data_IF_343062095496
#
_entry.id   IF_343062095496
#
_cell.length_a   1.000
_cell.length_b   1.000
_cell.length_c   1.000
_cell.angle_alpha   90.00
_cell.angle_beta   90.00
_cell.angle_gamma   90.00
#
_symmetry.space_group_name_H-M   'P 1'
#
loop_
_entity.id
_entity.type
_entity.pdbx_description
1 polymer ?
#
# COMPACT_ATOMS: atom_id res chain seq x y z
N UNK A 1 30.36 -0.29 -6.36
CA UNK A 1 29.66 -0.89 -7.47
C UNK A 1 28.55 -1.72 -7.20
N UNK A 2 27.60 -1.60 -7.77
CA UNK A 2 26.09 -2.28 -7.32
C UNK A 2 25.90 -3.06 -8.69
N UNK A 3 27.10 -4.62 -8.33
CA UNK A 3 27.36 -5.49 -9.17
C UNK A 3 26.25 -6.12 -9.16
N UNK A 4 25.38 -6.61 -8.32
CA UNK A 4 24.39 -8.15 -8.03
C UNK A 4 23.25 -8.24 -8.42
N UNK A 5 23.19 -7.36 -8.75
CA UNK A 5 21.27 -7.04 -9.23
C UNK A 5 21.77 -6.35 -10.88
N UNK A 6 20.42 -6.61 -11.56
CA UNK A 6 20.16 -6.59 -13.27
C UNK A 6 20.37 -5.16 -13.29
N UNK A 7 20.71 -4.58 -14.15
CA UNK A 7 20.70 -3.44 -14.65
C UNK A 7 19.72 -2.28 -15.03
N UNK A 8 18.38 -3.25 -15.23
CA UNK A 8 17.29 -2.52 -15.67
C UNK A 8 16.11 -2.47 -14.20
N UNK A 9 16.96 -3.42 -13.63
CA UNK A 9 16.07 -2.91 -11.54
C UNK A 9 16.53 -2.21 -11.11
N UNK A 10 17.94 -1.35 -11.25
CA UNK A 10 18.65 -0.24 -11.01
C UNK A 10 17.54 0.41 -10.27
N UNK A 11 16.44 1.10 -11.30
CA UNK A 11 15.65 2.31 -11.21
C UNK A 11 14.67 1.97 -10.04
N UNK A 12 14.56 0.89 -9.68
CA UNK A 12 13.42 0.51 -8.55
C UNK A 12 14.06 0.97 -6.85
N UNK A 13 15.20 0.90 -6.85
CA UNK A 13 15.94 1.06 -5.43
C UNK A 13 17.16 1.99 -5.78
N UNK A 14 17.80 2.15 -6.93
CA UNK A 14 19.23 2.68 -6.57
C UNK A 14 18.65 4.73 -6.30
N UNK A 15 17.41 5.51 -6.22
CA UNK A 15 17.72 6.67 -6.31
C UNK A 15 17.37 7.10 -5.09
N UNK A 16 16.24 5.86 -4.13
CA UNK A 16 16.04 5.75 -2.66
C UNK A 16 16.82 5.51 -1.75
N UNK A 17 18.14 4.71 -2.47
CA UNK A 17 19.55 4.59 -1.52
C UNK A 17 20.25 6.20 -2.03
N UNK A 18 19.99 6.52 -2.61
CA UNK A 18 21.09 8.00 -2.93
C UNK A 18 20.27 8.78 -2.33
N UNK A 19 18.78 9.12 -2.45
CA UNK A 19 18.39 10.40 -1.67
C UNK A 19 18.22 9.97 -0.41
N UNK A 20 18.74 9.20 0.36
CA UNK A 20 18.64 8.96 2.00
C UNK A 20 20.42 8.71 2.16
N UNK A 21 21.11 8.74 1.21
CA UNK A 21 22.22 8.61 1.70
C UNK A 21 23.01 7.25 1.71
N UNK A 22 22.42 6.41 1.24
CA UNK A 22 22.86 4.67 2.24
C UNK A 22 24.04 4.56 1.63
N UNK A 23 25.19 4.30 2.17
CA UNK A 23 26.33 3.22 1.82
C UNK A 23 26.04 2.05 1.84
N UNK A 24 26.94 1.65 0.80
CA UNK A 24 26.85 0.30 0.38
C UNK A 24 27.50 -0.67 1.25
N UNK A 25 26.89 -2.10 1.77
CA UNK A 25 27.65 -2.80 2.48
C UNK A 25 27.97 -4.20 2.05
N UNK A 26 28.77 -4.76 2.60
CA UNK A 26 29.10 -6.03 2.00
C UNK A 26 27.91 -7.15 2.12
N UNK A 27 27.62 -7.76 1.00
CA UNK A 27 26.67 -8.85 0.85
C UNK A 27 27.33 -9.81 -0.12
N UNK A 28 26.53 -10.86 -0.06
CA UNK A 28 27.02 -11.69 -0.65
C UNK A 28 25.93 -12.39 -1.92
N UNK A 29 24.41 -12.01 -1.61
CA UNK A 29 23.64 -11.86 -2.57
C UNK A 29 22.97 -10.48 -2.59
N UNK A 30 22.90 -9.74 -3.89
CA UNK A 30 22.32 -8.44 -3.87
C UNK A 30 22.81 -7.42 -3.58
N UNK A 31 22.07 -6.09 -3.60
CA UNK A 31 23.24 -4.79 -2.90
C UNK A 31 22.28 -4.85 -1.32
N UNK A 32 23.43 -4.62 -0.71
CA UNK A 32 23.14 -4.09 1.12
C UNK A 32 23.28 -2.88 1.46
N UNK A 33 22.80 -1.96 1.62
CA UNK A 33 22.74 -0.58 1.88
C UNK A 33 22.51 -0.11 3.30
N UNK A 34 23.10 1.06 3.99
CA UNK A 34 22.25 1.57 5.29
C UNK A 34 23.00 2.61 5.63
N UNK A 35 21.76 3.33 6.15
CA UNK A 35 22.48 5.10 6.76
C UNK A 35 22.12 4.88 8.21
N UNK A 36 22.75 5.60 9.02
CA UNK A 36 22.63 5.56 10.32
C UNK A 36 23.49 6.83 10.62
N UNK A 37 23.12 8.56 10.68
CA UNK A 37 23.16 9.50 10.11
C UNK A 37 21.97 10.85 11.03
N UNK A 38 22.40 12.03 10.92
CA UNK A 38 21.99 13.01 11.42
C UNK A 38 20.19 13.21 10.79
N UNK A 39 20.37 12.58 9.60
CA UNK A 39 18.89 12.80 8.51
C UNK A 39 17.89 11.36 8.93
N UNK A 40 18.75 10.10 9.25
CA UNK A 40 18.06 8.80 10.06
C UNK A 40 18.74 7.71 10.16
N UNK A 41 18.32 6.46 10.13
CA UNK A 41 18.28 5.01 10.28
C UNK A 41 17.92 4.29 9.14
N UNK A 42 18.63 3.57 8.42
CA UNK A 42 17.67 2.88 6.98
C UNK A 42 18.82 2.11 7.03
N UNK A 43 17.89 0.38 6.50
CA UNK A 43 18.47 -0.23 5.49
C UNK A 43 17.31 -0.64 4.32
N UNK A 44 18.33 -0.82 3.42
CA UNK A 44 17.69 -1.32 2.28
C UNK A 44 18.58 -2.71 1.73
N UNK A 45 18.05 -3.44 1.50
CA UNK A 45 18.31 -4.97 0.50
C UNK A 45 17.48 -5.26 -0.50
N UNK A 46 18.14 -5.04 -1.90
CA UNK A 46 17.95 -5.23 -3.57
C UNK A 46 18.52 -7.10 -3.79
N UNK A 47 17.51 -7.52 -4.15
CA UNK A 47 18.25 -8.61 -4.26
C UNK A 47 17.11 -9.21 -5.96
N UNK A 48 17.98 -9.16 -6.74
CA UNK A 48 17.07 -9.69 -8.12
C UNK A 48 17.26 -11.57 -8.28
N UNK A 49 15.94 -11.82 -8.78
CA UNK A 49 15.86 -13.07 -8.59
C UNK A 49 15.93 -13.19 -10.58
N UNK A 50 16.63 -13.74 -10.87
CA UNK A 50 17.04 -13.70 -12.80
C UNK A 50 16.71 -11.88 -12.88
N UNK A 51 16.59 -11.49 -14.27
CA UNK A 51 16.77 -10.70 -14.51
C UNK A 51 15.73 -9.57 -14.58
N UNK A 52 14.79 -9.90 -14.68
CA UNK A 52 13.06 -9.37 -14.48
C UNK A 52 12.10 -9.51 -13.38
N UNK A 53 13.16 -9.91 -12.25
CA UNK A 53 12.54 -10.13 -10.98
C UNK A 53 13.23 -9.25 -9.84
N UNK A 54 12.96 -8.16 -9.07
CA UNK A 54 13.37 -7.39 -7.80
C UNK A 54 13.09 -7.73 -6.71
N UNK A 55 13.44 -8.20 -5.73
CA UNK A 55 12.94 -9.04 -4.30
C UNK A 55 13.86 -7.40 -3.69
N UNK A 56 12.87 -6.66 -2.59
CA UNK A 56 13.29 -5.27 -1.76
C UNK A 56 13.09 -5.32 -0.30
N UNK A 57 13.78 -5.31 0.62
CA UNK A 57 13.25 -4.98 2.07
C UNK A 57 13.96 -4.01 1.76
N UNK A 58 13.23 -2.21 2.87
CA UNK A 58 13.16 -1.75 3.34
C UNK A 58 13.22 -1.45 4.63
N UNK A 59 14.19 -1.29 5.37
CA UNK A 59 13.69 -0.52 6.88
C UNK A 59 14.01 1.32 6.71
N UNK A 60 13.49 2.36 7.45
CA UNK A 60 13.63 3.36 7.42
C UNK A 60 12.90 4.22 8.60
N UNK A 61 13.75 4.97 9.45
CA UNK A 61 13.54 5.83 10.11
C UNK A 61 14.30 6.96 9.82
N UNK A 62 13.21 8.45 9.77
CA UNK A 62 13.67 8.93 9.18
C UNK A 62 13.43 10.62 10.61
N UNK A 63 14.56 11.70 10.65
CA UNK A 63 14.46 12.07 12.01
C UNK A 63 13.95 13.74 11.02
N UNK A 64 13.72 13.58 9.91
CA UNK A 64 12.73 15.03 9.11
C UNK A 64 11.85 14.46 8.09
N UNK A 65 11.10 14.82 7.92
CA UNK A 65 10.20 14.64 6.54
C UNK A 65 10.54 14.69 5.30
N UNK A 66 10.94 13.50 4.76
CA UNK A 66 11.62 13.21 3.46
C UNK A 66 11.07 12.99 2.41
N UNK A 67 10.86 13.21 1.15
CA UNK A 67 9.94 12.60 -0.09
C UNK A 67 11.48 12.04 -0.96
N UNK A 68 11.21 10.78 -1.26
CA UNK A 68 11.98 10.36 -1.99
C UNK A 68 11.11 10.53 -3.37
N UNK A 69 11.67 10.44 -4.26
CA UNK A 69 11.76 10.24 -5.91
C UNK A 69 12.18 8.87 -6.60
N UNK A 70 11.22 8.46 -7.30
CA UNK A 70 12.33 7.76 -8.33
C UNK A 70 11.13 7.73 -9.74
N UNK A 71 11.64 7.04 -10.82
CA UNK A 71 11.34 7.15 -11.96
C UNK A 71 11.52 5.73 -12.63
N UNK A 72 10.73 5.07 -12.04
CA UNK A 72 11.05 3.36 -12.53
C UNK A 72 10.18 3.10 -13.94
N UNK A 73 10.42 2.17 -14.81
CA UNK A 73 9.91 1.43 -15.99
C UNK A 73 8.99 1.01 -15.48
N UNK A 74 8.24 0.14 -16.45
CA UNK A 74 6.52 -0.83 -16.36
C UNK A 74 6.82 -1.61 -15.09
N UNK A 75 6.26 -1.75 -13.95
CA UNK A 75 6.23 -3.05 -13.22
C UNK A 75 5.53 -3.44 -12.20
N UNK A 76 4.82 -4.57 -12.18
CA UNK A 76 4.07 -5.26 -11.25
C UNK A 76 4.94 -5.22 -9.69
N UNK A 77 4.02 -4.91 -8.89
CA UNK A 77 4.54 -5.04 -7.58
C UNK A 77 3.66 -5.19 -6.23
N UNK A 78 4.09 -6.57 -5.70
CA UNK A 78 3.43 -7.09 -4.62
C UNK A 78 4.37 -6.26 -3.33
N UNK A 79 3.77 -6.38 -2.25
CA UNK A 79 4.23 -5.99 -1.31
C UNK A 79 3.60 -6.26 0.07
N UNK A 80 4.30 -6.08 1.14
CA UNK A 80 3.73 -6.79 2.79
C UNK A 80 4.40 -5.08 3.17
N UNK A 81 3.90 -4.44 3.67
CA UNK A 81 3.77 -3.11 4.53
C UNK A 81 3.66 -3.16 5.40
N UNK A 82 4.39 -3.07 7.21
CA UNK A 82 4.11 -2.62 8.47
C UNK A 82 4.55 -1.26 8.56
N UNK A 83 3.51 -0.66 9.28
CA UNK A 83 3.87 0.64 9.84
C UNK A 83 3.65 1.62 9.07
N UNK A 84 3.08 1.78 7.61
CA UNK A 84 3.86 2.54 6.30
C UNK A 84 2.56 3.84 6.53
N UNK A 85 2.42 4.74 7.10
CA UNK A 85 2.73 6.34 6.27
C UNK A 85 3.24 6.56 4.67
N UNK A 86 3.86 5.91 4.40
CA UNK A 86 4.24 6.24 2.87
C UNK A 86 3.06 6.10 1.96
N UNK A 87 2.88 7.16 1.58
CA UNK A 87 1.54 7.76 0.33
C UNK A 87 2.44 7.09 -1.24
N UNK A 88 1.75 6.19 -1.44
CA UNK A 88 2.00 5.43 -2.74
C UNK A 88 1.36 6.97 -4.01
N UNK A 89 1.58 7.81 -4.24
CA UNK A 89 0.71 8.69 -5.15
C UNK A 89 1.10 8.30 -6.36
N UNK A 90 -0.09 7.94 -7.49
CA UNK A 90 -1.48 8.08 -7.47
C UNK A 90 -2.63 7.92 -6.84
N UNK A 91 -2.63 6.69 -6.11
CA UNK A 91 -3.33 5.49 -5.81
C UNK A 91 -4.06 5.55 -4.86
N UNK A 92 -5.35 6.21 -4.62
CA UNK A 92 -6.03 6.53 -3.29
C UNK A 92 -5.40 6.01 -2.38
N UNK A 93 -5.00 7.03 -0.92
CA UNK A 93 -4.80 6.99 0.01
C UNK A 93 -5.58 5.98 1.11
N UNK A 94 -5.45 4.36 0.88
CA UNK A 94 -6.38 3.70 2.32
C UNK A 94 -5.26 3.16 3.21
N UNK A 95 -5.64 4.37 4.41
CA UNK A 95 -4.90 3.74 5.67
C UNK A 95 -4.88 2.13 5.75
N UNK A 96 -3.70 1.82 5.83
CA UNK A 96 -2.82 0.25 6.01
C UNK A 96 -3.16 0.20 7.48
N UNK A 97 -4.67 -0.62 7.98
CA UNK A 97 -4.28 -1.36 9.59
C UNK A 97 -3.41 -2.55 9.05
N UNK A 98 -2.63 -2.54 10.17
CA UNK A 98 -1.85 -3.97 10.50
C UNK A 98 -1.67 -4.77 8.94
N UNK A 99 -0.48 -4.48 8.89
CA UNK A 99 -0.41 -5.83 7.81
C UNK A 99 -0.28 -5.57 6.85
N UNK A 100 -0.85 -4.50 5.60
CA UNK A 100 -0.99 -4.77 4.24
C UNK A 100 -0.37 -5.80 3.26
N UNK A 101 -1.06 -6.65 2.41
CA UNK A 101 -0.39 -7.63 1.26
C UNK A 101 -1.38 -6.68 0.12
N UNK A 102 -0.54 -5.73 -0.85
CA UNK A 102 -1.17 -5.43 -1.88
C UNK A 102 -0.17 -5.38 -3.26
N UNK A 103 -0.84 -5.34 -4.05
CA UNK A 103 -0.69 -5.66 -5.64
C UNK A 103 -0.69 -3.96 -6.39
N UNK A 104 -0.07 -3.63 -6.95
CA UNK A 104 -0.40 -2.62 -7.73
C UNK A 104 0.56 -2.96 -9.42
N UNK A 105 -0.04 -2.08 -10.22
CA UNK A 105 0.87 -1.84 -11.77
C UNK A 105 1.12 -0.40 -11.47
N UNK A 106 2.65 -0.13 -11.63
CA UNK A 106 3.43 1.28 -11.54
C UNK A 106 3.39 1.27 -13.46
N UNK A 107 2.83 2.08 -14.30
CA UNK A 107 3.17 2.36 -15.68
C UNK A 107 4.42 3.64 -15.68
N UNK A 108 5.09 3.38 -16.24
CA UNK A 108 6.36 4.38 -16.23
C UNK A 108 6.06 5.81 -15.90
N UNK A 109 7.00 6.62 -15.22
CA UNK A 109 7.00 7.83 -14.52
C UNK A 109 7.36 8.40 -13.85
N UNK A 110 7.06 9.39 -12.73
CA UNK A 110 7.27 9.86 -11.30
C UNK A 110 6.51 8.85 -10.67
N UNK A 111 7.64 8.64 -9.50
CA UNK A 111 6.75 8.13 -8.43
C UNK A 111 7.17 8.88 -7.08
N UNK A 112 6.42 9.45 -6.10
CA UNK A 112 6.96 9.50 -5.00
C UNK A 112 6.00 9.16 -3.76
N UNK A 113 7.50 9.07 -2.75
CA UNK A 113 7.27 7.99 -1.36
C UNK A 113 7.47 9.80 -0.19
N UNK A 114 6.14 9.92 0.15
CA UNK A 114 6.83 10.55 1.79
C UNK A 114 7.27 9.63 3.08
N UNK A 115 8.13 9.99 3.60
CA UNK A 115 8.88 9.29 4.66
C UNK A 115 8.02 10.49 5.82
N UNK A 116 7.68 10.31 6.78
CA UNK A 116 7.55 11.14 8.17
C UNK A 116 8.41 10.90 8.90
N UNK A 117 9.00 12.12 9.56
CA UNK A 117 9.87 11.86 11.26
C UNK A 117 8.86 10.85 12.17
N UNK A 118 9.73 10.42 12.73
CA UNK A 118 8.80 9.46 14.14
C UNK A 118 7.88 8.33 13.55
N UNK A 119 7.98 7.62 12.32
CA UNK A 119 7.12 6.72 12.26
C UNK A 119 8.28 5.01 11.10
N UNK A 120 7.85 4.65 11.77
CA UNK A 120 9.02 3.29 11.71
C UNK A 120 8.16 2.87 9.98
N UNK A 121 9.18 2.97 8.98
CA UNK A 121 8.45 2.66 7.28
C UNK A 121 9.59 0.80 7.68
N UNK A 122 8.81 0.03 7.18
CA UNK A 122 9.07 -1.25 6.81
C UNK A 122 8.25 -1.98 5.93
N UNK A 123 9.05 -2.37 4.64
CA UNK A 123 8.21 -2.77 3.87
C UNK A 123 9.38 -4.14 3.05
N UNK A 124 8.43 -5.22 2.39
CA UNK A 124 9.23 -6.41 1.93
C UNK A 124 8.67 -6.27 0.47
N UNK A 125 9.14 -6.28 -0.84
CA UNK A 125 8.30 -5.81 -2.21
C UNK A 125 8.65 -7.02 -2.69
N UNK A 126 8.01 -7.46 -3.97
CA UNK A 126 8.11 -8.23 -5.13
C UNK A 126 8.15 -7.25 -6.37
N UNK A 127 9.01 -6.59 -7.15
CA UNK A 127 8.66 -5.93 -8.02
C UNK A 127 9.22 -6.89 -9.14
N UNK A 128 8.02 -6.60 -10.27
CA UNK A 128 8.42 -7.91 -11.98
C UNK A 128 7.84 -6.91 -13.18
N UNK A 129 8.91 -7.07 -13.62
CA UNK A 129 8.56 -6.28 -15.25
C UNK A 129 7.38 -7.39 -16.03
N UNK A 130 7.27 -6.31 -17.04
CA UNK A 130 6.33 -7.05 -18.01
C UNK A 130 7.08 -8.35 -17.97
N UNK A 131 8.19 -8.50 -19.14
CA UNK A 131 9.24 -9.40 -19.41
C UNK A 131 9.38 -10.99 -18.16
N UNK A 132 9.00 -10.55 -17.24
CA UNK A 132 8.70 -11.79 -16.20
C UNK A 132 8.00 -12.74 -16.27
N UNK A 133 6.49 -12.26 -16.83
CA UNK A 133 5.40 -13.21 -16.63
C UNK A 133 5.81 -13.61 -17.89
N UNK A 134 6.63 -13.22 -19.14
CA UNK A 134 6.86 -14.61 -20.63
C UNK A 134 7.78 -15.55 -19.68
N UNK A 135 8.98 -14.81 -18.97
CA UNK A 135 9.97 -16.59 -18.40
C UNK A 135 9.40 -17.21 -17.82
N UNK A 136 8.04 -17.48 -16.92
CA UNK A 136 7.84 -18.09 -16.30
C UNK A 136 7.12 -19.54 -16.65
N UNK A 137 8.32 -20.54 -16.32
CA UNK A 137 8.23 -21.76 -16.69
C UNK A 137 6.73 -22.62 -16.38
N UNK A 138 6.22 -23.46 -17.01
CA UNK A 138 4.90 -23.97 -16.79
C UNK A 138 3.73 -23.26 -16.66
N UNK A 139 3.53 -22.37 -17.15
CA UNK A 139 2.08 -21.42 -16.96
C UNK A 139 2.01 -21.30 -18.59
N UNK A 140 0.79 -21.92 -18.80
CA UNK A 140 0.11 -21.41 -20.55
C UNK A 140 -0.19 -20.20 -20.42
N UNK A 141 -0.42 -19.81 -21.72
CA UNK A 141 -0.69 -18.43 -22.19
C UNK A 141 -1.87 -17.69 -21.39
N UNK A 142 -3.22 -18.35 -20.86
CA UNK A 142 -4.37 -18.22 -20.43
C UNK A 142 -3.97 -18.29 -19.14
N UNK A 143 -3.43 -18.43 -18.11
CA UNK A 143 -2.76 -18.31 -17.24
C UNK A 143 -1.90 -17.60 -16.78
N UNK A 144 -1.06 -16.75 -17.44
CA UNK A 144 -0.41 -15.79 -17.71
C UNK A 144 -1.44 -14.51 -17.59
N UNK A 145 -2.54 -14.41 -18.52
CA UNK A 145 -3.30 -13.64 -18.61
C UNK A 145 -4.21 -13.48 -18.13
N UNK A 146 -4.55 -14.16 -16.83
CA UNK A 146 -5.22 -14.67 -15.76
C UNK A 146 -4.37 -13.95 -14.47
N UNK A 147 -3.09 -14.57 -14.81
CA UNK A 147 -2.30 -13.62 -13.05
C UNK A 147 -1.94 -12.01 -13.60
N UNK A 148 -1.62 -11.79 -14.73
CA UNK A 148 -1.30 -10.23 -15.44
C UNK A 148 -2.94 -9.60 -15.04
N UNK A 149 -4.07 -9.82 -15.58
CA UNK A 149 -5.33 -9.27 -15.22
C UNK A 149 -5.59 -9.04 -14.07
N UNK A 150 -5.26 -10.00 -13.47
CA UNK A 150 -5.39 -10.09 -11.67
C UNK A 150 -4.60 -9.35 -10.84
N UNK A 151 -3.36 -9.00 -11.06
CA UNK A 151 -2.47 -8.30 -10.17
C UNK A 151 -2.60 -6.61 -10.98
N UNK A 152 -2.90 -6.41 -12.33
CA UNK A 152 -2.94 -5.54 -12.69
C UNK A 152 -4.69 -5.04 -11.96
N UNK A 153 -5.31 -5.63 -12.06
CA UNK A 153 -7.54 -5.06 -11.30
C UNK A 153 -7.19 -4.78 -9.62
N UNK A 154 -6.27 -5.46 -8.87
CA UNK A 154 -5.98 -5.38 -8.00
C UNK A 154 -5.71 -3.93 -7.37
N UNK A 155 -6.83 -2.82 -7.43
CA UNK A 155 -6.40 -1.78 -6.72
C UNK A 155 -6.92 -1.54 -5.06
N UNK A 156 -7.03 -3.17 -4.28
CA UNK A 156 -7.19 -2.74 -3.00
C UNK A 156 -6.54 -4.73 -2.65
N UNK A 157 -5.96 -4.20 -1.47
CA UNK A 157 -5.58 -5.57 -0.22
C UNK A 157 -6.57 -6.90 -0.07
N UNK A 158 -6.54 -7.74 -0.99
CA UNK A 158 -6.88 -8.93 -1.01
C UNK A 158 -6.12 -10.38 -1.38
N UNK A 159 -4.75 -10.04 -1.04
CA UNK A 159 -4.37 -11.32 -0.86
C UNK A 159 -4.11 -11.89 0.65
N UNK A 160 -3.73 -13.01 0.27
CA UNK A 160 -3.99 -14.13 1.71
C UNK A 160 -2.80 -13.74 2.22
N UNK A 161 -2.71 -14.15 3.55
CA UNK A 161 -1.56 -13.89 4.92
C UNK A 161 -0.83 -14.82 3.91
N UNK A 162 -0.86 -15.67 3.54
CA UNK A 162 0.38 -16.36 3.25
C UNK A 162 1.60 -16.03 2.34
N UNK A 163 0.66 -15.14 1.33
CA UNK A 163 1.93 -14.25 0.71
C UNK A 163 2.85 -13.28 1.63
N UNK A 164 2.04 -12.59 2.00
CA UNK A 164 3.05 -11.76 3.31
C UNK A 164 4.08 -12.18 4.04
N UNK A 165 3.72 -13.91 4.61
CA UNK A 165 4.47 -14.11 5.61
C UNK A 165 5.72 -14.78 4.70
N UNK A 166 5.65 -15.46 3.21
CA UNK A 166 6.46 -15.74 1.99
C UNK A 166 7.43 -14.14 1.91
N UNK A 167 6.95 -13.34 1.91
CA UNK A 167 7.69 -12.07 1.70
C UNK A 167 8.19 -12.04 2.46
N UNK A 168 8.07 -11.68 3.80
CA UNK A 168 8.55 -11.02 5.38
C UNK A 168 9.45 -11.93 5.65
N UNK A 169 9.51 -13.48 5.11
CA UNK A 169 10.63 -14.13 5.04
C UNK A 169 11.77 -14.61 4.30
N UNK A 170 11.78 -13.57 3.26
CA UNK A 170 13.09 -13.20 2.90
C UNK A 170 13.85 -12.70 3.12
N UNK A 171 13.28 -12.03 4.44
CA UNK A 171 14.41 -10.67 4.93
C UNK A 171 15.91 -10.43 4.74
N UNK A 172 16.47 -9.39 5.20
CA UNK A 172 18.08 -9.33 4.64
C UNK A 172 19.08 -10.19 5.56
N UNK A 173 18.53 -10.51 6.74
CA UNK A 173 19.51 -11.26 7.18
C UNK A 173 19.86 -12.94 5.64
N UNK A 174 19.16 -12.84 4.96
CA UNK A 174 19.19 -13.85 3.70
C UNK A 174 20.73 -13.15 2.96
N UNK A 175 20.85 -12.14 3.06
CA UNK A 175 21.80 -11.39 2.17
C UNK A 175 23.40 -12.05 2.76
N UNK A 176 23.60 -12.87 3.32
CA UNK A 176 24.51 -12.90 3.67
C UNK A 176 24.75 -14.84 3.80
N UNK A 177 24.08 -15.08 3.75
CA UNK A 177 23.52 -16.51 3.69
C UNK A 177 23.90 -17.79 2.67
N UNK A 178 24.44 -18.63 2.94
CA UNK A 178 25.03 -19.23 1.70
C UNK A 178 24.00 -20.11 0.38
N UNK A 179 22.82 -19.91 1.25
CA UNK A 179 21.65 -20.78 0.61
C UNK A 179 20.29 -19.60 0.59
N UNK A 180 21.10 -17.99 0.32
CA UNK A 180 20.19 -16.94 0.05
C UNK A 180 19.50 -16.64 -1.16
N UNK A 181 19.92 -16.97 -2.43
CA UNK A 181 19.60 -16.96 -3.45
C UNK A 181 18.43 -17.75 -4.00
N UNK A 182 18.93 -19.02 -3.50
CA UNK A 182 17.75 -20.05 -3.87
C UNK A 182 16.47 -20.37 -2.71
N UNK A 183 16.95 -19.48 -1.80
CA UNK A 183 15.84 -19.31 -0.93
C UNK A 183 14.82 -18.50 -1.12
N UNK A 184 15.23 -16.98 -1.69
CA UNK A 184 14.56 -16.25 -2.50
C UNK A 184 13.58 -16.54 -3.49
N UNK A 185 14.68 -17.65 -5.05
CA UNK A 185 14.24 -17.76 -5.94
C UNK A 185 12.53 -19.28 -5.34
N UNK A 186 13.36 -19.94 -4.49
CA UNK A 186 12.09 -20.61 -4.38
C UNK A 186 10.90 -19.99 -3.56
N UNK A 187 10.90 -18.75 -2.58
CA UNK A 187 9.75 -17.94 -2.26
C UNK A 187 8.86 -17.27 -3.28
N UNK A 188 10.03 -17.19 -4.13
CA UNK A 188 9.28 -16.19 -5.22
C UNK A 188 8.33 -16.79 -6.16
N UNK A 189 8.71 -18.01 -6.37
CA UNK A 189 7.73 -19.22 -7.30
C UNK A 189 6.69 -19.52 -5.92
N UNK A 190 6.95 -19.69 -5.05
CA UNK A 190 5.71 -19.69 -4.20
C UNK A 190 4.67 -18.54 -3.81
N UNK A 191 5.06 -17.18 -3.68
CA UNK A 191 4.24 -16.36 -4.04
C UNK A 191 3.86 -16.32 -5.70
N UNK A 192 4.48 -16.19 -6.56
CA UNK A 192 3.59 -17.12 -7.77
C UNK A 192 2.41 -18.07 -7.96
N UNK A 193 2.97 -18.77 -7.44
CA UNK A 193 1.92 -20.11 -7.14
C UNK A 193 0.66 -19.66 -6.59
N UNK A 194 0.79 -18.67 -5.43
CA UNK A 194 -0.67 -18.28 -4.21
C UNK A 194 -1.25 -17.20 -5.25
N UNK A 195 -0.55 -16.05 -5.73
CA UNK A 195 -1.34 -15.40 -7.05
C UNK A 195 -1.73 -15.61 -7.95
N UNK A 196 -1.32 -16.97 -8.35
CA UNK A 196 -2.26 -17.74 -9.84
C UNK A 196 -3.36 -18.39 -9.13
N UNK A 197 -3.41 -18.79 -8.02
CA UNK A 197 -4.97 -19.59 -7.46
C UNK A 197 -5.48 -18.29 -6.72
N UNK A 198 -5.08 -17.82 -6.76
CA UNK A 198 -6.14 -16.80 -5.83
C UNK A 198 -6.79 -15.93 -7.51
N UNK A 199 -5.96 -15.48 -8.36
CA UNK A 199 -6.31 -14.88 -9.50
C UNK A 199 -7.17 -15.99 -10.38
N UNK A 200 -7.12 -17.51 -10.41
CA UNK A 200 -7.92 -18.67 -10.69
C UNK A 200 -9.16 -18.75 -9.85
N UNK A 201 -8.84 -18.51 -8.59
CA UNK A 201 -10.12 -18.44 -7.68
C UNK A 201 -11.15 -17.35 -8.25
N UNK A 202 -10.16 -15.91 -8.35
CA UNK A 202 -11.12 -15.14 -8.34
C UNK A 202 -12.21 -14.61 -9.93
N UNK A 203 -11.50 -15.43 -11.24
CA UNK A 203 -11.70 -15.81 -11.96
C UNK A 203 -12.71 -16.82 -12.14
N UNK A 204 -13.17 -17.76 -11.27
CA UNK A 204 -14.03 -18.68 -11.15
C UNK A 204 -15.48 -18.34 -10.18
N UNK A 205 -15.27 -17.49 -9.28
CA UNK A 205 -15.93 -16.65 -8.74
C UNK A 205 -16.71 -15.49 -9.29
N UNK A 206 -15.72 -15.10 -10.43
CA UNK A 206 -16.66 -14.25 -11.73
C UNK A 206 -17.35 -14.75 -12.50
N UNK A 207 -18.04 -15.90 -12.06
CA UNK A 207 -19.20 -16.33 -12.90
C UNK A 207 -20.46 -15.02 -12.61
N UNK A 208 -19.88 -14.20 -11.66
CA UNK A 208 -20.33 -12.69 -11.30
C UNK A 208 -19.46 -11.94 -11.75
N UNK A 209 -18.58 -11.30 -12.88
CA UNK A 209 -18.47 -10.08 -13.14
C UNK A 209 -19.83 -8.89 -12.18
N UNK A 210 -19.25 -8.29 -11.47
CA UNK A 210 -19.86 -6.90 -10.90
C UNK A 210 -20.07 -6.38 -12.25
N UNK A 211 -21.51 -7.01 -12.80
CA UNK A 211 -22.40 -6.11 -13.25
C UNK A 211 -21.53 -4.40 -13.53
N UNK A 212 -21.79 -3.79 -14.92
CA UNK A 212 -20.93 -2.67 -14.82
C UNK A 212 -21.95 -1.66 -14.29
N UNK A 213 -23.55 -2.07 -13.99
CA UNK A 213 -24.55 -1.14 -12.72
C UNK A 213 -23.54 -1.01 -11.12
N UNK A 214 -23.39 -2.39 -10.86
CA UNK A 214 -22.41 -2.85 -9.32
C UNK A 214 -21.56 -1.46 -9.41
N UNK A 215 -20.43 -1.74 -10.05
CA UNK A 215 -19.39 -0.43 -9.82
C UNK A 215 -19.58 0.85 -10.40
N UNK A 216 -20.97 0.77 -11.12
CA UNK A 216 -21.52 2.34 -11.20
C UNK A 216 -22.06 2.87 -9.25
N UNK A 217 -22.98 1.57 -8.99
CA UNK A 217 -23.53 1.86 -7.53
C UNK A 217 -22.58 1.60 -6.63
N UNK A 218 -21.38 1.12 -6.43
CA UNK A 218 -20.29 1.62 -5.61
C UNK A 218 -19.83 2.63 -5.68
N UNK A 219 -19.32 3.06 -7.04
CA UNK A 219 -18.79 4.42 -7.36
C UNK A 219 -19.66 5.94 -7.06
N UNK A 220 -21.05 5.52 -7.79
CA UNK A 220 -21.41 6.99 -7.01
C UNK A 220 -21.85 7.13 -5.47
N UNK A 221 -22.02 6.14 -4.42
CA UNK A 221 -22.37 5.69 -3.19
C UNK A 221 -21.07 6.62 -2.92
N UNK A 222 -19.58 5.96 -3.04
CA UNK A 222 -17.82 6.80 -2.68
C UNK A 222 -18.50 8.12 -2.74
N UNK A 223 -18.47 8.55 -4.21
CA UNK A 223 -19.26 10.21 -4.77
C UNK A 223 -19.60 10.22 -3.65
N UNK A 224 -20.82 10.27 -3.32
CA UNK A 224 -21.67 10.49 -1.95
C UNK A 224 -20.93 10.87 -1.50
N UNK A 225 -20.36 10.21 -0.62
CA UNK A 225 -19.47 10.11 1.12
C UNK A 225 -18.85 11.28 0.73
N UNK A 226 -17.39 10.82 -0.67
CA UNK A 226 -16.80 12.23 -0.33
C UNK A 226 -17.55 13.79 -0.19
N UNK A 227 -18.40 13.47 -1.04
CA UNK A 227 -18.79 15.04 -1.35
C UNK A 227 -19.93 15.79 -0.18
N UNK A 228 -20.11 14.55 0.87
CA UNK A 228 -20.85 15.19 1.52
C UNK A 228 -20.74 14.36 3.42
N UNK A 229 -19.53 13.90 3.49
CA UNK A 229 -19.11 13.00 4.86
C UNK A 229 -19.48 13.67 6.05
N UNK A 230 -19.08 15.08 5.75
CA UNK A 230 -19.79 16.29 6.96
C UNK A 230 -21.01 16.41 7.18
N UNK A 231 -21.81 15.67 6.78
CA UNK A 231 -23.38 15.83 6.98
C UNK A 231 -23.60 14.18 7.99
N UNK A 232 -25.03 14.44 8.16
CA UNK A 232 -25.18 13.05 8.53
C UNK A 232 -25.90 11.83 7.79
N UNK A 233 -24.86 12.32 7.00
CA UNK A 233 -24.95 10.71 6.07
C UNK A 233 -24.93 9.31 6.50
N UNK A 234 -26.66 8.08 6.16
CA UNK A 234 -26.37 7.42 6.75
C UNK A 234 -26.46 6.12 5.36
N UNK A 235 -26.07 4.75 5.66
CA UNK A 235 -26.24 4.18 4.35
C UNK A 235 -27.87 4.06 3.83
N UNK A 236 -28.96 4.23 4.72
CA UNK A 236 -30.06 4.28 4.20
C UNK A 236 -30.79 5.53 2.99
N UNK A 237 -29.41 6.86 3.67
CA UNK A 237 -29.92 7.36 3.03
C UNK A 237 -29.13 7.93 1.68
N UNK A 238 -28.37 6.85 1.76
CA UNK A 238 -27.10 6.70 0.62
C UNK A 238 -28.25 5.68 -0.56
N UNK A 239 -28.82 4.39 0.22
CA UNK A 239 -29.44 3.30 -0.43
C UNK A 239 -30.56 4.25 -1.31
N UNK A 240 -31.46 5.06 -0.66
CA UNK A 240 -32.69 5.49 -0.96
C UNK A 240 -32.27 7.20 -1.95
N UNK A 241 -31.55 7.15 -2.21
CA UNK A 241 -30.99 8.43 -3.21
C UNK A 241 -30.53 7.87 -4.73
N UNK A 242 -29.71 6.45 -4.16
CA UNK A 242 -29.58 5.01 -5.29
C UNK A 242 -30.07 4.28 -5.82
N UNK A 243 -31.57 4.71 -5.15
CA UNK A 243 -33.04 4.01 -5.39
C UNK A 243 -32.33 2.22 -5.47
N UNK A 244 -31.95 1.56 -4.70
CA UNK A 244 -31.54 0.71 -4.17
C UNK A 244 -31.66 0.15 -2.96
N UNK A 245 -31.76 -0.89 -2.36
CA UNK A 245 -32.04 -1.47 -0.97
C UNK A 245 -30.82 -1.66 0.10
N UNK A 246 -31.13 -1.72 0.83
CA UNK A 246 -29.90 -1.14 2.22
C UNK A 246 -28.80 -2.04 1.70
N UNK A 247 -29.52 -3.76 1.78
CA UNK A 247 -28.51 -5.04 1.83
C UNK A 247 -27.71 -4.96 0.32
N UNK A 248 -28.73 -4.47 -0.46
CA UNK A 248 -27.48 -4.44 -1.55
C UNK A 248 -26.30 -3.84 -1.70
N UNK A 249 -26.98 -2.15 -1.49
CA UNK A 249 -25.91 -1.62 -1.61
C UNK A 249 -24.49 -2.09 -0.89
N UNK A 250 -24.88 -2.40 0.52
CA UNK A 250 -23.81 -2.63 1.94
C UNK A 250 -23.11 -4.06 0.89
N UNK A 251 -23.69 -5.01 0.56
CA UNK A 251 -22.82 -6.14 -0.24
C UNK A 251 -22.44 -5.42 -1.69
N UNK A 252 -22.77 -5.21 -2.45
CA UNK A 252 -21.97 -4.44 -3.81
C UNK A 252 -20.89 -2.92 -3.19
N UNK A 253 -20.67 -2.33 -2.10
CA UNK A 253 -19.62 -1.78 -1.85
C UNK A 253 -18.66 -1.80 -0.89
N UNK A 254 -18.97 -3.20 -0.29
CA UNK A 254 -17.94 -4.03 0.26
C UNK A 254 -17.24 -4.72 -0.64
N UNK A 255 -17.78 -5.07 -1.43
CA UNK A 255 -17.30 -6.62 -2.75
C UNK A 255 -16.48 -5.32 -3.44
N UNK A 256 -17.08 -3.85 -3.94
CA UNK A 256 -16.40 -3.19 -4.99
C UNK A 256 -15.13 -2.17 -3.78
N UNK A 257 -15.31 -1.81 -2.43
CA UNK A 257 -14.09 -0.89 -2.00
C UNK A 257 -13.62 -1.73 -0.92
N UNK A 258 -13.83 -3.25 -0.39
CA UNK A 258 -13.62 -3.79 1.21
C UNK A 258 -13.31 -3.62 1.74
N UNK A 259 -14.38 -2.40 1.91
CA UNK A 259 -14.99 -1.82 3.03
C UNK A 259 -16.58 -1.61 3.56
N UNK A 260 -17.19 -1.74 4.49
CA UNK A 260 -18.31 -1.56 4.41
C UNK A 260 -18.36 -0.02 4.80
N UNK A 261 -19.85 0.49 3.97
CA UNK A 261 -20.43 2.10 4.01
C UNK A 261 -19.90 2.76 5.03
N UNK A 262 -19.67 2.47 6.52
CA UNK A 262 -19.49 3.29 7.35
C UNK A 262 -18.08 3.54 8.25
N UNK A 263 -17.38 2.28 7.61
CA UNK A 263 -16.36 2.15 7.74
C UNK A 263 -15.47 3.33 7.18
N UNK A 264 -15.83 3.05 5.65
CA UNK A 264 -15.60 4.27 4.30
C UNK A 264 -15.64 5.84 5.10
N UNK A 265 -16.82 6.14 5.55
CA UNK A 265 -16.92 7.45 5.61
C UNK A 265 -16.50 8.31 6.85
N UNK A 266 -16.23 6.83 8.06
CA UNK A 266 -15.41 6.91 9.02
C UNK A 266 -14.01 7.35 8.65
N UNK A 267 -13.64 6.99 7.80
CA UNK A 267 -11.82 7.23 7.11
C UNK A 267 -12.26 8.36 6.76
N UNK A 268 -12.88 8.30 5.57
CA UNK A 268 -13.03 9.93 5.42
C UNK A 268 -13.12 11.22 6.20
N UNK A 269 -14.03 10.72 7.20
CA UNK A 269 -13.99 12.12 8.19
C UNK A 269 -12.51 12.24 9.04
N UNK A 270 -11.85 11.04 9.54
CA UNK A 270 -10.46 10.96 10.00
C UNK A 270 -9.62 11.91 9.29
N UNK A 271 -9.36 11.62 8.03
CA UNK A 271 -9.05 12.24 7.28
C UNK A 271 -8.67 13.46 6.74
N UNK A 272 -9.85 14.18 6.79
CA UNK A 272 -10.53 15.27 6.53
C UNK A 272 -9.94 16.05 8.02
N UNK A 273 -9.97 15.37 8.92
CA UNK A 273 -9.94 16.12 10.13
C UNK A 273 -8.20 16.24 10.57
N UNK A 274 -7.86 15.20 9.99
CA UNK A 274 -5.67 14.91 10.21
C UNK A 274 -5.25 16.11 9.45
N UNK A 275 -5.96 16.56 7.86
CA UNK A 275 -5.14 17.72 7.43
C UNK A 275 -5.75 18.71 7.56
N UNK A 276 -7.10 19.35 8.13
CA UNK A 276 -7.23 20.21 9.31
C UNK A 276 -6.52 20.60 10.63
N UNK A 277 -6.12 19.55 11.40
CA UNK A 277 -5.10 19.44 12.17
C UNK A 277 -3.45 19.80 12.11
N UNK A 278 -3.65 19.92 10.75
CA UNK A 278 -1.92 20.03 10.42
C UNK A 278 -2.00 21.88 9.05
N UNK A 279 -3.60 21.60 9.09
CA UNK A 279 -2.82 23.09 7.97
C UNK A 279 -3.79 23.98 8.72
N UNK A 280 -4.71 24.02 9.70
CA UNK A 280 -5.13 25.17 10.37
C UNK A 280 -5.38 25.62 12.11
N UNK A 281 -5.42 26.61 12.85
CA UNK A 281 -5.42 26.51 14.13
C UNK A 281 -6.45 25.96 14.81
N UNK A 282 -7.68 25.63 14.35
CA UNK A 282 -8.72 25.24 14.48
C UNK A 282 -8.68 24.41 15.43
N UNK A 283 -9.82 24.33 16.99
CA UNK A 283 -9.87 23.79 17.85
C UNK A 283 -10.19 22.80 17.71
N UNK A 284 -9.91 21.06 18.16
CA UNK A 284 -10.52 20.17 18.23
C UNK A 284 -11.70 19.80 18.21
N UNK A 285 -12.47 20.45 19.30
CA UNK A 285 -13.75 20.53 18.94
C UNK A 285 -14.59 21.24 17.87
N UNK A 286 -14.07 22.09 17.10
CA UNK A 286 -14.64 22.67 16.12
C UNK A 286 -13.96 22.03 14.59
N UNK A 287 -12.74 21.50 14.52
CA UNK A 287 -12.81 20.29 13.17
C UNK A 287 -13.68 19.03 13.50
N UNK A 288 -14.25 18.98 14.57
CA UNK A 288 -15.23 17.42 14.80
C UNK A 288 -16.38 17.88 14.45
N UNK A 289 -16.70 18.73 14.72
CA UNK A 289 -18.03 19.40 13.97
C UNK A 289 -17.81 19.79 12.13
N UNK A 290 -16.98 20.24 12.13
CA UNK A 290 -16.94 20.10 10.19
C UNK A 290 -16.42 18.60 9.92
N UNK A 291 -15.97 18.02 10.66
CA UNK A 291 -15.71 16.55 9.93
C UNK A 291 -17.26 15.63 9.68
N UNK A 292 -18.44 16.48 10.90
CA UNK A 292 -19.88 15.48 10.66
C UNK A 292 -19.90 14.91 12.30
N UNK A 293 -18.90 14.92 13.24
CA UNK A 293 -19.32 14.80 14.68
C UNK A 293 -20.00 15.03 15.59
N UNK A 294 -21.28 14.92 15.88
CA UNK A 294 -21.96 15.58 16.82
C UNK A 294 -21.46 15.69 18.41
N UNK A 295 -20.54 15.09 18.50
CA UNK A 295 -20.03 15.03 20.35
C UNK A 295 -18.08 15.23 19.84
N UNK A 296 -17.44 15.86 20.70
CA UNK A 296 -16.12 16.14 20.61
C UNK A 296 -15.17 14.66 21.22
N UNK A 297 -15.71 14.06 22.33
CA UNK A 297 -15.71 12.82 22.93
C UNK A 297 -15.79 11.84 21.39
N UNK A 298 -16.65 11.62 20.60
CA UNK A 298 -16.44 10.16 20.07
C UNK A 298 -15.57 10.63 18.74
N UNK A 299 -15.24 11.73 18.66
CA UNK A 299 -14.48 11.92 17.65
C UNK A 299 -12.85 11.77 17.92
N UNK A 300 -12.60 12.13 18.99
CA UNK A 300 -11.38 12.21 19.56
C UNK A 300 -11.09 10.35 20.18
N UNK A 301 -12.17 9.84 20.54
CA UNK A 301 -12.15 8.31 20.37
C UNK A 301 -11.68 7.80 19.25
N UNK A 302 -12.50 7.79 18.17
CA UNK A 302 -12.30 7.54 16.64
C UNK A 302 -10.83 8.24 16.06
N UNK A 303 -10.71 9.38 16.19
CA UNK A 303 -9.13 9.92 15.93
C UNK A 303 -8.00 9.02 16.55
N UNK A 304 -8.04 8.66 17.97
CA UNK A 304 -7.18 8.23 18.81
C UNK A 304 -6.85 6.55 18.07
N UNK A 305 -8.24 6.33 17.76
CA UNK A 305 -8.16 4.61 17.77
C UNK A 305 -7.69 4.85 15.92
N UNK A 306 -7.79 5.67 14.93
CA UNK A 306 -7.16 5.40 13.95
C UNK A 306 -5.86 5.63 13.80
N UNK A 307 -5.17 6.69 14.49
CA UNK A 307 -3.88 7.45 14.65
C UNK A 307 -2.94 6.74 15.79
N UNK A 308 -3.39 6.28 16.51
CA UNK A 308 -2.97 5.76 17.86
C UNK A 308 -2.78 6.81 19.14
N UNK A 309 -3.04 8.01 18.65
CA UNK A 309 -2.94 9.23 19.39
C UNK A 309 -3.99 10.42 19.68
N UNK A 310 -4.14 11.74 20.27
CA UNK A 310 -5.32 12.39 20.43
C UNK A 310 -5.08 13.08 19.52
N UNK A 311 -6.06 14.08 19.19
CA UNK A 311 -6.36 14.86 17.94
C UNK A 311 -5.03 16.21 18.80
N UNK A 312 -5.19 16.43 20.02
CA UNK A 312 -4.07 17.71 20.58
C UNK A 312 -2.89 17.07 20.30
N UNK A 313 -2.43 15.61 20.82
CA UNK A 313 -1.11 15.00 20.45
C UNK A 313 -0.47 15.06 19.58
N UNK A 314 -1.64 14.96 18.53
CA UNK A 314 -1.56 15.17 16.52
C UNK A 314 -0.77 16.35 16.41
N UNK A 315 -1.52 17.43 16.71
CA UNK A 315 -0.98 18.80 16.90
C UNK A 315 0.31 19.29 17.30
N UNK A 316 0.38 18.61 18.44
CA UNK A 316 1.62 18.69 19.22
C UNK A 316 3.13 18.40 18.31
N UNK A 317 2.47 17.21 17.92
CA UNK A 317 3.72 16.46 17.06
C UNK A 317 4.23 17.02 15.77
N UNK A 318 2.92 17.78 14.73
CA UNK A 318 3.03 18.26 13.73
C UNK A 318 3.51 19.78 13.98
N UNK A 319 4.31 20.39 15.27
CA UNK A 319 4.74 21.79 15.45
C UNK A 319 4.00 22.60 15.27
N UNK A 320 2.77 22.89 14.85
CA UNK A 320 1.91 23.41 14.86
C UNK A 320 1.45 24.29 16.20
N UNK A 321 1.84 25.67 16.56
CA UNK A 321 1.53 25.89 18.11
C UNK A 321 0.06 26.72 17.59
#
# INVERSE_FOLDING_TARGET
>A
MISDVSSNLHTFFVPQMEQLGMKEQPSRHGSLSMCDDEFGRGLLWAHSIGDNCLYTFHEVNVNEQTRLVAFPDDYVCVASMTDCSARLCPVQSRYLRERNILSFRQKGGAVSFDLKPNEHHRSYTLCMTPDFFDELPDLTDSERETLVSYLCSCDTNTHSREIGDALESMGHSWAMSAGGACFCEGRMKEIVARLLDDAVKANCDDSREPSTEERRLAREAQMMIDARYAENITLQSIANELFVGRTRLCEVFREQMGLCVAEYLRDVRMDEARKLLETTDLKAAEISRLVGYAHQSSFTDAFRRQFGITPTQWRESVGLQ
#
